data_IF_587192297591
#
_entry.id   IF_587192297591
#
_cell.length_a   1.000
_cell.length_b   1.000
_cell.length_c   1.000
_cell.angle_alpha   90.00
_cell.angle_beta   90.00
_cell.angle_gamma   90.00
#
_symmetry.space_group_name_H-M   'P 1'
#
loop_
_entity.id
_entity.type
_entity.pdbx_description
1 polymer ?
#
# COMPACT_ATOMS: atom_id res chain seq x y z
N UNK A 1 37.54 10.06 66.35
CA UNK A 1 38.68 11.26 66.04
C UNK A 1 39.76 11.32 64.67
N UNK A 2 39.58 11.84 63.72
CA UNK A 2 40.63 12.21 62.80
C UNK A 2 40.25 11.20 61.27
N UNK A 3 40.01 12.21 60.31
CA UNK A 3 40.55 12.44 58.93
C UNK A 3 40.64 11.24 58.43
N UNK A 4 39.72 11.67 57.28
CA UNK A 4 39.61 11.01 55.46
C UNK A 4 38.83 11.23 55.07
N UNK A 5 38.91 12.49 54.33
CA UNK A 5 37.67 12.79 53.13
C UNK A 5 38.33 13.86 52.91
N UNK A 6 38.50 14.53 51.51
CA UNK A 6 38.75 15.67 50.51
C UNK A 6 40.31 15.16 50.27
N UNK A 7 40.26 14.68 48.98
CA UNK A 7 41.34 14.37 47.74
C UNK A 7 41.04 13.61 46.63
N UNK A 8 40.25 14.63 45.77
CA UNK A 8 39.63 13.63 44.64
C UNK A 8 38.92 14.90 43.93
N UNK A 9 39.11 16.08 43.95
CA UNK A 9 38.28 16.81 42.60
C UNK A 9 39.46 17.74 42.01
N UNK A 10 41.13 18.03 41.88
CA UNK A 10 41.54 18.44 41.06
C UNK A 10 42.46 17.61 39.75
N UNK A 11 41.84 16.30 39.47
CA UNK A 11 42.58 15.49 38.66
C UNK A 11 41.81 15.25 36.99
N UNK A 12 40.54 16.37 37.33
CA UNK A 12 39.81 16.32 36.22
C UNK A 12 39.29 16.89 34.85
N UNK A 13 40.49 18.66 35.22
CA UNK A 13 40.31 19.91 34.41
C UNK A 13 41.36 19.88 33.49
N UNK A 14 42.16 19.23 33.56
CA UNK A 14 43.25 19.19 32.36
C UNK A 14 43.67 18.97 31.12
N UNK A 15 42.54 17.48 31.13
CA UNK A 15 42.69 17.05 29.64
C UNK A 15 41.82 17.25 28.85
N UNK A 16 41.24 18.91 28.72
CA UNK A 16 39.69 19.58 27.66
C UNK A 16 40.38 20.58 27.43
N UNK A 17 41.29 20.95 26.74
CA UNK A 17 42.26 21.61 25.85
C UNK A 17 43.35 21.88 25.26
N UNK A 18 43.48 20.69 24.28
CA UNK A 18 44.29 20.52 22.93
C UNK A 18 43.40 19.82 22.28
N UNK A 19 42.20 20.00 21.96
CA UNK A 19 41.96 19.60 20.57
C UNK A 19 40.84 20.84 19.46
N UNK A 20 42.06 21.60 19.07
CA UNK A 20 41.45 22.22 18.62
C UNK A 20 42.47 23.41 17.49
N UNK A 21 43.19 22.93 16.55
CA UNK A 21 43.95 23.27 15.33
C UNK A 21 44.07 22.39 14.43
N UNK A 22 43.91 22.82 13.04
CA UNK A 22 44.18 22.21 12.21
C UNK A 22 43.02 21.55 11.13
N UNK A 23 42.19 22.07 10.46
CA UNK A 23 41.60 21.69 9.27
C UNK A 23 41.52 22.94 8.12
N UNK A 24 42.85 23.22 7.36
CA UNK A 24 43.04 24.29 6.20
C UNK A 24 42.60 23.42 5.04
N UNK A 25 41.78 22.68 4.23
CA UNK A 25 41.80 21.86 3.09
C UNK A 25 41.72 22.82 2.26
N UNK A 26 42.74 23.34 1.35
CA UNK A 26 42.58 24.28 -0.20
C UNK A 26 41.58 23.47 -1.25
N UNK A 27 40.64 24.43 -1.58
CA UNK A 27 39.78 24.08 -3.09
C UNK A 27 41.06 24.23 -4.26
N UNK A 28 41.51 22.96 -4.67
CA UNK A 28 41.66 22.95 -5.75
C UNK A 28 40.23 22.74 -7.00
N UNK A 29 40.37 23.53 -7.78
CA UNK A 29 39.69 23.27 -8.90
C UNK A 29 40.25 22.06 -10.21
N UNK A 30 39.36 21.67 -10.64
CA UNK A 30 40.04 20.61 -11.90
C UNK A 30 38.74 20.41 -13.11
N UNK A 31 38.96 21.31 -14.16
CA UNK A 31 37.86 21.29 -15.36
C UNK A 31 38.67 20.09 -16.40
N UNK A 32 38.22 19.12 -17.02
CA UNK A 32 38.04 18.53 -18.06
C UNK A 32 37.25 17.30 -18.04
N UNK A 33 36.45 17.14 -18.65
CA UNK A 33 36.03 17.34 -20.33
C UNK A 33 35.46 16.30 -20.22
N UNK A 34 34.52 15.54 -21.02
CA UNK A 34 33.87 14.84 -21.93
C UNK A 34 32.31 14.65 -22.26
N UNK A 35 32.27 15.96 -23.20
CA UNK A 35 31.41 15.33 -24.30
C UNK A 35 31.17 14.02 -24.52
N UNK A 36 29.96 13.36 -24.51
CA UNK A 36 29.20 12.75 -25.16
C UNK A 36 27.50 12.37 -24.59
N UNK A 37 26.56 13.00 -25.59
CA UNK A 37 25.94 11.95 -25.73
C UNK A 37 24.15 12.89 -26.26
N UNK A 38 24.45 13.77 -27.24
CA UNK A 38 23.41 14.30 -27.95
C UNK A 38 22.89 13.88 -29.22
N UNK A 39 22.19 12.27 -28.73
CA UNK A 39 21.44 11.79 -30.06
C UNK A 39 20.61 10.84 -29.57
N UNK A 40 18.96 11.08 -29.11
CA UNK A 40 17.72 10.87 -29.40
C UNK A 40 16.71 11.81 -29.20
N UNK A 41 16.88 12.42 -30.39
CA UNK A 41 15.46 13.47 -30.16
C UNK A 41 15.06 13.17 -31.89
N UNK A 42 14.35 13.14 -32.43
CA UNK A 42 13.12 13.02 -33.37
C UNK A 42 13.40 11.45 -33.70
N UNK A 43 12.04 10.73 -33.46
CA UNK A 43 11.23 9.86 -34.06
C UNK A 43 10.26 9.19 -33.43
N UNK A 44 9.27 10.04 -33.63
CA UNK A 44 7.12 9.98 -33.61
C UNK A 44 6.82 11.06 -33.34
N UNK A 45 6.82 12.03 -34.70
CA UNK A 45 5.25 12.59 -34.81
C UNK A 45 5.09 12.51 -36.14
N UNK A 46 4.33 11.60 -36.26
CA UNK A 46 3.61 11.46 -37.59
C UNK A 46 2.61 9.79 -37.76
N UNK A 47 1.55 10.02 -37.69
CA UNK A 47 0.93 9.25 -37.82
C UNK A 47 -0.24 9.55 -36.74
N UNK A 48 -1.15 10.51 -36.58
CA UNK A 48 -2.90 10.34 -35.90
C UNK A 48 -3.38 11.21 -36.53
N UNK A 49 -3.87 11.53 -38.07
CA UNK A 49 -4.82 11.90 -38.97
C UNK A 49 -5.68 10.29 -39.35
N UNK A 50 -7.01 10.57 -40.00
CA UNK A 50 -7.77 10.09 -40.54
C UNK A 50 -8.54 8.73 -39.49
N UNK A 51 -9.76 8.89 -39.01
CA UNK A 51 -10.61 8.15 -39.01
C UNK A 51 -12.02 9.11 -38.77
N UNK A 52 -12.52 8.95 -40.43
CA UNK A 52 -13.66 10.12 -40.78
C UNK A 52 -14.54 9.01 -40.13
N UNK A 53 -15.82 9.34 -39.50
CA UNK A 53 -17.43 9.15 -39.68
C UNK A 53 -17.77 8.20 -39.99
N UNK A 54 -19.22 7.55 -39.16
CA UNK A 54 -20.16 6.21 -39.98
C UNK A 54 -21.22 7.30 -38.96
N UNK A 55 -23.17 6.31 -39.39
CA UNK A 55 -23.15 7.93 -39.57
C UNK A 55 -25.04 7.37 -39.21
N UNK A 56 -25.99 8.57 -38.78
CA UNK A 56 -27.15 8.39 -38.23
C UNK A 56 -27.71 7.81 -39.13
N UNK A 57 -28.88 6.99 -38.73
CA UNK A 57 -30.11 5.76 -39.33
C UNK A 57 -31.00 6.05 -37.92
N UNK A 58 -31.93 6.27 -38.03
CA UNK A 58 -32.90 6.11 -37.50
C UNK A 58 -33.96 6.53 -37.20
N UNK A 59 -34.87 6.83 -38.04
CA UNK A 59 -36.51 7.40 -38.25
C UNK A 59 -36.91 6.15 -37.73
N UNK A 60 -38.26 6.86 -36.83
CA UNK A 60 -39.22 5.94 -36.70
C UNK A 60 -40.37 6.49 -36.31
N UNK A 61 -41.55 6.37 -36.88
CA UNK A 61 -42.85 6.53 -37.76
C UNK A 61 -43.81 7.42 -36.08
N UNK A 62 -44.62 8.29 -36.71
CA UNK A 62 -46.17 8.94 -35.81
C UNK A 62 -46.64 7.21 -35.95
N UNK A 63 -47.16 6.87 -34.85
CA UNK A 63 -48.95 6.84 -34.75
C UNK A 63 -49.64 7.32 -33.88
N UNK A 64 -51.00 7.20 -34.15
CA UNK A 64 -52.42 7.82 -33.55
C UNK A 64 -53.12 7.68 -32.75
N UNK A 65 -53.65 8.22 -32.15
CA UNK A 65 -54.60 8.24 -31.15
C UNK A 65 -55.83 7.08 -31.05
N UNK A 66 -55.48 6.58 -29.99
CA UNK A 66 -56.35 5.40 -29.29
C UNK A 66 -57.04 6.29 -28.19
N UNK A 67 -58.47 6.50 -27.78
CA UNK A 67 -59.12 7.10 -26.61
C UNK A 67 -59.15 5.76 -25.73
N UNK A 68 -58.87 5.90 -24.27
CA UNK A 68 -59.12 4.78 -23.28
C UNK A 68 -59.43 5.07 -22.17
N UNK A 69 -60.59 5.12 -21.59
CA UNK A 69 -60.80 5.49 -20.43
C UNK A 69 -59.92 5.33 -19.04
N UNK A 70 -59.80 6.19 -18.28
CA UNK A 70 -59.13 6.67 -16.68
C UNK A 70 -59.55 5.66 -15.37
N UNK A 71 -58.43 4.92 -15.52
CA UNK A 71 -58.67 4.13 -13.94
C UNK A 71 -58.35 5.18 -12.93
N UNK A 72 -58.97 5.34 -11.85
CA UNK A 72 -58.56 6.15 -10.74
C UNK A 72 -57.56 5.55 -9.86
N UNK A 73 -56.32 6.58 -9.98
CA UNK A 73 -55.19 6.35 -9.24
C UNK A 73 -55.22 6.56 -7.93
N UNK A 74 -55.04 5.72 -6.83
CA UNK A 74 -54.84 6.02 -5.85
C UNK A 74 -53.23 6.73 -5.67
N UNK A 75 -53.35 8.07 -4.76
CA UNK A 75 -52.19 8.68 -4.53
C UNK A 75 -51.54 8.17 -3.70
N UNK A 76 -50.38 7.46 -3.96
CA UNK A 76 -49.03 7.27 -3.34
C UNK A 76 -47.68 7.23 -4.46
N UNK A 77 -47.83 8.40 -4.91
CA UNK A 77 -46.37 8.77 -6.16
C UNK A 77 -45.75 9.41 -4.45
N UNK A 78 -44.68 8.68 -4.03
CA UNK A 78 -43.48 9.21 -3.45
C UNK A 78 -42.72 9.57 -4.91
N UNK A 79 -42.53 10.52 -5.24
CA UNK A 79 -41.85 11.33 -6.28
C UNK A 79 -40.18 10.47 -6.38
N UNK A 80 -39.87 10.51 -7.66
CA UNK A 80 -39.34 9.50 -8.34
C UNK A 80 -37.68 9.64 -7.58
N UNK A 81 -37.32 11.08 -7.25
CA UNK A 81 -36.15 11.99 -6.32
C UNK A 81 -36.36 11.71 -5.07
N UNK A 82 -37.18 11.45 -4.43
CA UNK A 82 -36.90 10.62 -3.03
C UNK A 82 -36.47 9.43 -2.77
N UNK A 83 -36.77 8.63 -3.70
CA UNK A 83 -36.59 7.08 -3.99
C UNK A 83 -35.00 7.00 -4.49
N UNK A 84 -34.47 8.01 -5.03
CA UNK A 84 -32.87 8.08 -5.22
C UNK A 84 -32.12 8.86 -4.35
N UNK A 85 -32.68 9.50 -3.77
CA UNK A 85 -32.07 10.14 -2.44
C UNK A 85 -31.90 9.07 -1.48
N UNK A 86 -32.57 8.27 -1.16
CA UNK A 86 -33.08 6.88 -0.02
C UNK A 86 -32.03 5.72 -0.77
N UNK A 87 -31.79 5.70 -1.68
CA UNK A 87 -30.72 4.59 -2.38
C UNK A 87 -29.48 4.81 -2.25
N UNK A 88 -29.21 6.61 -2.39
CA UNK A 88 -27.80 7.55 -1.78
C UNK A 88 -27.06 6.82 -0.65
N UNK A 89 -28.34 6.92 0.73
CA UNK A 89 -27.99 7.03 2.00
C UNK A 89 -27.71 5.17 2.30
N UNK A 90 -28.28 4.49 1.40
CA UNK A 90 -27.64 3.00 2.15
C UNK A 90 -26.26 2.39 1.61
N UNK A 91 -25.42 3.55 0.38
CA UNK A 91 -24.55 3.29 -0.43
C UNK A 91 -23.41 3.19 0.91
N UNK A 92 -22.51 1.82 1.07
CA UNK A 92 -21.80 1.44 1.44
C UNK A 92 -20.17 2.03 1.05
N UNK A 93 -20.09 2.08 -0.28
CA UNK A 93 -19.04 2.61 -1.29
C UNK A 93 -19.22 3.47 -2.36
N UNK A 94 -18.48 3.83 -2.72
CA UNK A 94 -18.62 4.79 -4.13
C UNK A 94 -17.51 4.76 -4.94
N UNK A 95 -17.18 4.13 -5.69
CA UNK A 95 -15.72 4.20 -6.83
C UNK A 95 -15.98 5.64 -7.76
N UNK A 96 -14.81 6.39 -7.67
CA UNK A 96 -14.59 7.53 -8.80
C UNK A 96 -13.26 7.28 -10.18
N UNK A 97 -13.07 8.44 -10.42
CA UNK A 97 -11.71 8.27 -11.47
C UNK A 97 -11.24 9.12 -10.94
N UNK A 98 -9.95 8.87 -10.32
CA UNK A 98 -8.75 10.16 -9.40
C UNK A 98 -7.91 9.99 -10.50
N UNK A 99 -7.64 11.55 -10.86
CA UNK A 99 -6.81 11.90 -11.86
C UNK A 99 -5.48 12.96 -10.84
N UNK A 100 -4.07 12.01 -10.70
CA UNK A 100 -3.56 12.98 -10.10
C UNK A 100 -2.91 14.17 -10.81
N UNK A 101 -2.12 14.89 -10.64
CA UNK A 101 -1.54 15.80 -10.81
C UNK A 101 -0.17 15.57 -11.64
N UNK A 102 0.27 14.84 -11.79
CA UNK A 102 1.40 13.97 -12.78
C UNK A 102 0.14 13.41 -14.25
N UNK A 103 -0.73 13.31 -14.02
CA UNK A 103 -1.45 13.50 -15.02
C UNK A 103 -2.23 11.63 -15.02
N UNK A 104 -1.40 10.85 -14.13
CA UNK A 104 -1.54 9.36 -14.29
C UNK A 104 -3.14 9.10 -13.28
N UNK A 105 -4.02 8.64 -13.93
CA UNK A 105 -5.45 8.17 -13.45
C UNK A 105 -5.45 6.65 -12.24
N UNK A 106 -5.94 7.17 -11.20
CA UNK A 106 -6.15 5.75 -10.45
C UNK A 106 -8.13 5.52 -10.41
N UNK A 107 -8.25 4.46 -9.59
CA UNK A 107 -9.55 3.72 -9.28
C UNK A 107 -9.41 4.51 -7.94
N UNK A 108 -10.27 5.34 -7.24
CA UNK A 108 -10.43 6.03 -6.14
C UNK A 108 -11.71 5.51 -5.66
N UNK A 109 -11.61 4.88 -4.25
CA UNK A 109 -12.65 3.93 -3.75
C UNK A 109 -13.14 4.90 -2.54
N UNK A 110 -14.08 5.06 -2.15
CA UNK A 110 -14.35 5.79 -0.77
C UNK A 110 -15.47 4.78 -0.29
N UNK A 111 -15.27 3.76 0.93
CA UNK A 111 -15.96 3.09 2.19
C UNK A 111 -16.29 4.27 3.25
N UNK A 112 -17.29 4.13 2.86
CA UNK A 112 -18.10 4.87 4.15
C UNK A 112 -18.55 4.28 5.49
N UNK A 113 -18.08 2.45 5.48
CA UNK A 113 -18.62 2.15 6.67
C UNK A 113 -17.88 0.95 6.77
N UNK A 114 -16.84 0.92 6.56
CA UNK A 114 -15.76 -0.19 7.33
C UNK A 114 -16.42 -1.63 7.42
N UNK A 115 -17.22 -1.33 8.79
CA UNK A 115 -17.34 -2.90 9.36
C UNK A 115 -19.24 -3.16 9.24
N UNK A 116 -19.67 -2.55 7.74
CA UNK A 116 -20.66 -3.30 7.60
C UNK A 116 -20.66 -4.61 7.21
N UNK A 117 -21.55 -5.01 8.20
CA UNK A 117 -22.01 -6.75 7.96
C UNK A 117 -21.97 -7.13 6.88
N UNK A 118 -21.38 -7.78 5.93
CA UNK A 118 -21.32 -8.54 4.72
C UNK A 118 -21.11 -7.66 3.69
N UNK A 119 -19.94 -6.66 3.59
CA UNK A 119 -19.60 -5.82 2.85
C UNK A 119 -19.42 -6.42 1.18
N UNK A 120 -20.01 -5.79 0.08
CA UNK A 120 -20.60 -6.26 -0.65
C UNK A 120 -19.03 -5.99 -2.18
N UNK A 121 -18.08 -7.37 -1.55
CA UNK A 121 -16.82 -6.98 -2.47
C UNK A 121 -17.28 -7.43 -3.73
N UNK A 122 -18.10 -8.60 -3.88
CA UNK A 122 -18.28 -8.95 -4.78
C UNK A 122 -18.39 -7.91 -5.74
N UNK A 123 -19.37 -6.88 -5.81
CA UNK A 123 -20.13 -5.86 -7.07
C UNK A 123 -18.78 -4.90 -6.78
N UNK A 124 -17.86 -4.56 -5.56
CA UNK A 124 -16.73 -3.56 -5.60
C UNK A 124 -15.71 -4.31 -6.48
N UNK A 125 -15.39 -5.42 -6.52
CA UNK A 125 -14.49 -5.67 -7.35
C UNK A 125 -14.56 -5.75 -8.44
N UNK A 126 -15.83 -6.26 -8.97
CA UNK A 126 -16.07 -6.15 -9.94
C UNK A 126 -16.39 -4.92 -10.81
N UNK A 127 -17.06 -4.13 -10.34
CA UNK A 127 -16.98 -2.47 -10.62
C UNK A 127 -15.80 -2.27 -10.99
N UNK A 128 -14.89 -2.74 -10.23
CA UNK A 128 -13.15 -2.05 -10.68
C UNK A 128 -12.14 -3.01 -11.51
N UNK A 129 -13.02 -4.57 -12.25
CA UNK A 129 -12.55 -5.15 -13.23
C UNK A 129 -10.79 -6.36 -12.29
N UNK A 130 -11.54 -6.28 -11.16
CA UNK A 130 -10.59 -7.22 -10.16
C UNK A 130 -11.36 -8.30 -9.77
N UNK A 131 -11.29 -8.97 -10.77
CA UNK A 131 -12.58 -10.29 -10.68
C UNK A 131 -12.08 -11.84 -10.82
N UNK A 132 -10.61 -11.34 -11.38
CA UNK A 132 -9.53 -12.84 -11.22
C UNK A 132 -9.19 -12.98 -10.15
N UNK A 133 -8.86 -14.23 -9.73
CA UNK A 133 -7.95 -14.58 -8.28
C UNK A 133 -6.49 -14.14 -8.70
N UNK A 134 -6.39 -13.49 -7.67
CA UNK A 134 -5.05 -12.95 -8.11
C UNK A 134 -4.00 -13.24 -6.72
N UNK A 135 -2.16 -13.76 -6.90
CA UNK A 135 -1.80 -14.12 -5.91
C UNK A 135 -1.32 -12.42 -5.18
N UNK A 136 -1.00 -12.51 -4.00
CA UNK A 136 -1.25 -10.84 -3.42
C UNK A 136 0.11 -10.65 -2.51
N UNK A 137 0.99 -9.81 -2.37
CA UNK A 137 1.85 -9.66 -1.48
C UNK A 137 1.36 -8.52 -1.03
N UNK A 138 1.29 -8.72 0.69
CA UNK A 138 0.72 -7.44 1.27
C UNK A 138 1.90 -7.00 2.14
N UNK A 139 2.01 -5.57 2.12
CA UNK A 139 3.19 -4.68 2.91
C UNK A 139 2.40 -4.37 3.78
N UNK A 140 3.38 -4.51 5.33
CA UNK A 140 3.03 -4.82 6.59
C UNK A 140 3.79 -3.37 7.34
N UNK A 141 2.87 -3.00 7.56
CA UNK A 141 4.22 -1.59 8.34
C UNK A 141 5.29 -0.59 7.39
N UNK A 142 4.91 -0.63 6.00
CA UNK A 142 5.81 0.13 4.93
C UNK A 142 5.36 1.66 5.03
N UNK A 143 6.77 2.23 5.48
CA UNK A 143 6.91 3.94 5.41
C UNK A 143 8.10 3.84 4.72
N UNK A 144 8.92 3.56 4.81
CA UNK A 144 10.59 3.73 4.21
C UNK A 144 11.19 3.83 3.35
N UNK A 145 11.25 4.86 2.57
CA UNK A 145 11.35 5.26 1.29
C UNK A 145 12.98 4.36 0.45
N UNK A 146 14.15 4.37 1.72
CA UNK A 146 15.09 4.22 1.40
C UNK A 146 15.36 2.79 1.59
N UNK A 147 14.71 1.70 0.65
CA UNK A 147 14.82 0.60 0.60
C UNK A 147 14.81 0.21 -1.44
N UNK A 148 15.28 0.88 -1.74
CA UNK A 148 15.64 0.80 -3.06
C UNK A 148 15.51 -0.50 -3.46
N UNK A 149 17.18 -1.55 -3.24
CA UNK A 149 17.08 -2.37 -3.44
C UNK A 149 15.93 -3.37 -3.66
N UNK A 150 15.18 -3.61 -1.76
CA UNK A 150 14.31 -4.27 -1.46
C UNK A 150 13.30 -4.25 -2.37
N UNK A 151 12.55 -2.96 -2.60
CA UNK A 151 11.34 -2.67 -4.02
C UNK A 151 11.71 -3.26 -5.39
N UNK A 152 13.02 -3.12 -5.42
CA UNK A 152 12.98 -3.65 -6.79
C UNK A 152 13.02 -5.17 -7.42
N UNK A 153 13.60 -6.24 -6.03
CA UNK A 153 13.64 -7.46 -5.59
C UNK A 153 11.65 -7.60 -5.90
N UNK A 154 11.62 -7.16 -4.51
CA UNK A 154 9.76 -7.30 -4.22
C UNK A 154 8.60 -7.70 -5.58
N UNK A 155 9.15 -5.99 -6.67
CA UNK A 155 8.60 -5.70 -7.81
C UNK A 155 8.98 -6.61 -8.77
N UNK A 156 9.95 -7.05 -9.04
CA UNK A 156 10.22 -8.29 -9.54
C UNK A 156 9.92 -9.83 -9.73
N UNK A 157 9.71 -9.66 -7.93
CA UNK A 157 8.82 -11.31 -8.12
C UNK A 157 7.51 -11.04 -8.54
N UNK A 158 6.84 -10.12 -7.75
CA UNK A 158 5.45 -9.84 -7.72
C UNK A 158 5.04 -9.55 -9.85
N UNK A 159 6.01 -9.10 -10.44
CA UNK A 159 5.41 -9.05 -11.98
C UNK A 159 5.94 -9.89 -12.65
N UNK A 160 6.68 -10.97 -12.21
CA UNK A 160 7.34 -12.48 -12.49
C UNK A 160 5.96 -13.81 -12.25
N UNK A 161 4.89 -13.13 -11.13
CA UNK A 161 3.89 -13.92 -10.80
C UNK A 161 2.65 -13.44 -11.00
N UNK A 162 2.65 -12.43 -11.78
CA UNK A 162 1.19 -11.51 -11.43
C UNK A 162 0.65 -10.99 -10.69
N UNK A 163 1.00 -10.66 -9.47
CA UNK A 163 1.10 -10.60 -7.94
C UNK A 163 0.37 -9.00 -7.88
N UNK A 164 -0.82 -8.88 -7.09
CA UNK A 164 -1.33 -7.34 -6.91
C UNK A 164 -0.66 -7.30 -5.45
N UNK A 165 0.37 -6.16 -5.69
CA UNK A 165 0.66 -5.52 -3.92
C UNK A 165 0.12 -4.81 -3.44
N UNK A 166 -0.42 -4.94 -2.35
CA UNK A 166 -0.99 -4.16 -1.43
C UNK A 166 -0.49 -3.67 -0.02
N UNK A 167 -0.45 -2.15 0.09
CA UNK A 167 0.02 -1.34 1.25
C UNK A 167 -0.66 -0.27 1.90
N UNK A 168 -0.02 0.52 2.47
CA UNK A 168 -0.44 2.17 2.83
C UNK A 168 -0.56 2.61 1.12
N UNK A 169 -1.88 3.44 1.09
CA UNK A 169 -1.94 4.00 0.19
C UNK A 169 -0.94 5.88 0.10
N UNK A 170 0.02 5.80 0.87
CA UNK A 170 1.13 7.04 1.00
C UNK A 170 2.54 6.81 0.35
N UNK A 171 3.36 7.94 0.21
CA UNK A 171 4.44 6.85 -0.34
C UNK A 171 5.69 5.71 0.01
N UNK A 172 6.18 5.40 -0.07
CA UNK A 172 6.89 3.81 0.57
C UNK A 172 8.15 3.87 -0.35
N UNK A 173 8.28 4.68 -1.44
CA UNK A 173 9.44 4.40 -2.56
C UNK A 173 9.35 3.23 -3.18
N UNK A 174 8.54 2.58 -2.98
CA UNK A 174 8.18 0.91 -4.44
C UNK A 174 7.84 1.86 -5.22
N UNK A 175 7.21 2.93 -5.67
CA UNK A 175 6.59 3.73 -6.55
C UNK A 175 7.35 3.51 -7.63
N UNK A 176 7.95 4.02 -8.08
CA UNK A 176 9.00 4.01 -9.39
C UNK A 176 9.39 2.58 -9.47
N UNK A 177 9.38 1.44 -8.84
CA UNK A 177 9.43 0.38 -9.30
C UNK A 177 8.21 -0.50 -10.27
N UNK A 178 7.04 -0.40 -9.55
CA UNK A 178 5.14 -0.85 -9.77
C UNK A 178 5.02 0.13 -11.20
N UNK A 179 5.49 1.24 -11.12
CA UNK A 179 5.15 1.80 -12.40
C UNK A 179 6.25 1.59 -13.46
N UNK A 180 7.18 1.11 -13.45
CA UNK A 180 7.93 0.94 -14.57
C UNK A 180 7.68 -0.26 -14.66
N UNK A 181 7.19 -1.33 -14.07
CA UNK A 181 6.64 -2.66 -14.63
C UNK A 181 5.50 -2.81 -14.81
N UNK A 182 4.29 -2.07 -14.84
CA UNK A 182 3.00 -1.86 -14.94
C UNK A 182 2.29 -2.88 -13.98
N UNK A 183 2.50 -2.91 -13.00
CA UNK A 183 2.51 -3.62 -11.73
C UNK A 183 1.53 -3.10 -11.13
N UNK A 184 -0.19 -3.90 -10.71
CA UNK A 184 -1.00 -3.16 -9.79
C UNK A 184 -0.75 -3.13 -8.35
N UNK A 185 -0.50 -1.73 -8.09
CA UNK A 185 -0.12 -1.41 -6.40
C UNK A 185 -1.95 -1.11 -6.35
N UNK A 186 -2.18 -1.47 -5.20
CA UNK A 186 -3.21 -1.12 -4.01
C UNK A 186 -3.32 -1.22 -2.52
N UNK A 187 -3.59 0.92 -2.43
CA UNK A 187 -3.35 1.37 -1.24
C UNK A 187 -4.54 1.07 -0.47
N UNK A 188 -4.44 0.82 0.81
CA UNK A 188 -5.53 1.52 1.81
C UNK A 188 -5.35 2.38 2.91
N UNK A 189 -5.69 3.34 3.11
CA UNK A 189 -6.01 3.94 4.21
C UNK A 189 -7.00 5.14 4.41
N UNK A 190 -6.94 5.11 5.99
CA UNK A 190 -7.88 5.97 6.72
C UNK A 190 -8.15 7.10 5.96
N UNK A 191 -9.57 7.59 5.12
CA UNK A 191 -10.05 9.12 4.62
C UNK A 191 -9.51 10.02 5.09
N UNK A 192 -9.56 10.18 6.49
CA UNK A 192 -9.18 11.41 7.63
C UNK A 192 -7.77 11.25 7.85
N UNK A 193 -6.77 10.11 7.76
CA UNK A 193 -5.15 10.44 7.98
C UNK A 193 -4.72 10.70 6.77
N UNK A 194 -5.15 10.55 5.31
CA UNK A 194 -4.36 11.20 3.87
C UNK A 194 -4.92 12.77 3.75
N UNK A 195 -3.50 13.05 3.01
CA UNK A 195 -3.85 14.36 1.85
C UNK A 195 -3.71 13.84 0.79
N UNK A 196 -4.74 14.41 -0.17
CA UNK A 196 -4.60 14.44 -1.69
C UNK A 196 -2.98 15.73 -1.82
N UNK A 197 -2.74 14.99 -2.89
CA UNK A 197 -1.62 15.54 -3.77
C UNK A 197 -1.94 16.80 -4.11
N UNK A 198 -1.19 17.82 -3.61
CA UNK A 198 -1.46 19.22 -4.93
C UNK A 198 -0.02 19.03 -5.66
N UNK A 199 -0.58 20.15 -7.05
CA UNK A 199 0.00 20.70 -8.02
C UNK A 199 1.39 20.99 -8.05
N UNK A 200 1.46 21.49 -7.00
CA UNK A 200 2.99 22.63 -6.89
C UNK A 200 3.16 22.64 -4.95
N UNK A 201 3.49 21.60 -4.86
CA UNK A 201 3.86 21.79 -3.15
C UNK A 201 5.58 21.46 -3.33
N UNK A 202 5.78 22.75 -2.81
CA UNK A 202 7.78 22.68 -2.07
C UNK A 202 7.79 21.81 -1.12
N UNK A 203 7.04 21.41 -0.45
CA UNK A 203 6.77 20.22 0.77
C UNK A 203 5.92 18.83 0.13
N UNK A 204 6.82 17.97 0.31
CA UNK A 204 5.47 16.58 -0.02
C UNK A 204 5.42 16.35 1.71
N UNK A 205 4.01 15.92 2.06
CA UNK A 205 3.89 15.62 3.04
C UNK A 205 3.70 14.22 3.12
N UNK A 206 4.48 13.43 3.95
CA UNK A 206 4.45 12.06 4.11
C UNK A 206 3.30 10.98 4.36
N UNK A 207 2.06 11.76 4.63
CA UNK A 207 0.69 10.80 4.60
C UNK A 207 -0.64 11.64 3.18
N UNK A 208 0.71 11.90 2.21
CA UNK A 208 -0.08 12.22 0.77
C UNK A 208 -0.26 10.92 -0.15
N UNK A 209 -1.36 10.60 -0.88
CA UNK A 209 -1.43 10.08 -1.60
C UNK A 209 -0.96 9.79 -2.35
N UNK A 210 0.01 8.35 -2.48
CA UNK A 210 1.04 8.35 -3.83
C UNK A 210 0.97 8.18 -4.90
N UNK A 211 1.26 8.32 -6.20
CA UNK A 211 0.89 8.22 -7.58
C UNK A 211 1.18 7.11 -8.15
N UNK A 212 2.12 5.98 -7.24
CA UNK A 212 2.48 4.97 -7.85
C UNK A 212 1.05 3.86 -7.65
N UNK A 213 -0.28 4.32 -6.96
CA UNK A 213 -1.47 3.45 -6.87
C UNK A 213 -1.97 3.30 -8.11
N UNK A 214 -2.71 2.00 -8.36
CA UNK A 214 -3.67 1.75 -9.65
C UNK A 214 -5.21 1.90 -8.61
N UNK A 215 -5.04 1.61 -7.85
CA UNK A 215 -6.54 1.47 -7.06
C UNK A 215 -5.97 2.16 -5.36
N UNK A 216 -7.38 2.99 -5.26
CA UNK A 216 -7.27 3.54 -3.68
C UNK A 216 -8.22 3.44 -2.91
N UNK A 217 -8.46 2.60 -1.74
CA UNK A 217 -9.46 2.24 -0.80
C UNK A 217 -9.24 3.55 -0.08
N UNK A 218 -10.15 4.38 0.31
CA UNK A 218 -9.97 5.60 1.33
C UNK A 218 -11.56 5.18 2.45
N UNK A 219 -11.10 4.99 3.66
CA UNK A 219 -12.00 3.81 4.21
C UNK A 219 -12.15 5.12 5.40
N UNK A 220 -13.62 4.92 5.85
CA UNK A 220 -13.66 5.37 7.19
C UNK A 220 -15.07 5.08 8.09
N UNK A 221 -15.42 5.13 8.96
CA UNK A 221 -16.64 4.69 9.75
C UNK A 221 -17.79 6.03 9.87
N UNK A 222 -19.44 5.53 10.08
CA UNK A 222 -20.35 6.38 9.67
C UNK A 222 -19.87 7.26 10.57
N UNK A 223 -19.72 6.72 12.52
CA UNK A 223 -20.08 7.64 13.38
C UNK A 223 -17.97 8.16 14.24
N UNK A 224 -17.49 7.49 13.39
CA UNK A 224 -15.93 7.49 13.70
C UNK A 224 -14.66 7.85 12.72
N UNK A 225 -14.23 8.89 13.11
CA UNK A 225 -13.14 8.86 12.44
C UNK A 225 -12.15 7.83 12.54
N UNK A 226 -11.41 7.30 11.37
CA UNK A 226 -10.62 5.74 11.67
C UNK A 226 -8.98 6.97 11.68
N UNK A 227 -8.37 5.89 12.50
CA UNK A 227 -6.95 5.97 12.60
C UNK A 227 -6.06 4.66 11.95
N UNK A 228 -5.02 5.53 11.49
CA UNK A 228 -3.93 4.33 11.16
C UNK A 228 -4.41 2.91 12.37
N UNK A 229 -3.72 1.64 11.58
CA UNK A 229 -4.11 0.40 12.03
C UNK A 229 -5.90 0.32 12.51
N UNK A 230 -6.47 1.03 11.92
CA UNK A 230 -8.38 0.65 12.03
C UNK A 230 -8.68 0.25 11.01
N UNK A 231 -7.83 0.65 9.69
CA UNK A 231 -8.18 -0.34 8.41
C UNK A 231 -7.55 -1.43 7.98
N UNK A 232 -7.19 -1.73 8.93
CA UNK A 232 -6.28 -3.53 8.82
C UNK A 232 -7.64 -4.33 8.48
N UNK A 233 -8.30 -4.23 9.49
CA UNK A 233 -9.45 -5.30 9.10
C UNK A 233 -9.89 -5.64 7.97
N UNK A 234 -10.56 -4.59 7.01
CA UNK A 234 -10.85 -3.71 5.52
C UNK A 234 -10.20 -4.72 4.65
N UNK A 235 -8.64 -4.20 4.81
CA UNK A 235 -7.37 -4.75 3.84
C UNK A 235 -7.15 -6.00 4.51
N UNK A 236 -7.38 -6.76 5.18
CA UNK A 236 -7.27 -8.35 5.19
C UNK A 236 -8.56 -8.75 4.43
N UNK A 237 -9.60 -8.53 5.06
CA UNK A 237 -11.02 -8.85 3.99
C UNK A 237 -10.59 -8.48 2.53
N UNK A 238 -10.27 -7.32 2.06
CA UNK A 238 -9.41 -7.00 0.53
C UNK A 238 -8.76 -8.08 0.14
N UNK A 239 -7.89 -8.33 0.73
CA UNK A 239 -6.76 -9.00 0.02
C UNK A 239 -7.47 -10.43 0.14
N UNK A 240 -8.05 -11.10 0.67
CA UNK A 240 -8.61 -12.38 0.91
C UNK A 240 -9.57 -12.58 -0.44
N UNK A 241 -10.07 -11.53 0.00
CA UNK A 241 -11.22 -11.43 -1.67
C UNK A 241 -10.64 -11.03 -3.35
N UNK A 242 -9.66 -10.49 -2.91
CA UNK A 242 -9.25 -10.39 -4.29
C UNK A 242 -8.07 -11.75 -5.10
N UNK A 243 -7.73 -12.42 -3.65
CA UNK A 243 -7.29 -13.86 -3.80
C UNK A 243 -7.90 -15.05 -4.25
N UNK A 244 -9.45 -14.75 -3.82
CA UNK A 244 -10.18 -16.09 -4.06
C UNK A 244 -10.63 -15.29 -5.92
N UNK A 245 -10.66 -14.13 -5.89
CA UNK A 245 -12.09 -13.89 -6.95
C UNK A 245 -13.07 -14.34 -7.44
N UNK A 246 -12.99 -14.61 -8.83
CA UNK A 246 -14.32 -14.78 -9.12
C UNK A 246 -14.61 -16.78 -9.13
N UNK A 247 -13.78 -17.15 -8.81
CA UNK A 247 -13.35 -18.87 -8.60
C UNK A 247 -14.27 -19.00 -7.84
N UNK A 248 -15.31 -19.95 -8.15
CA UNK A 248 -15.97 -20.96 -7.04
C UNK A 248 -16.33 -20.90 -6.09
N UNK A 249 -16.79 -20.76 -4.81
CA UNK A 249 -16.40 -21.03 -3.40
C UNK A 249 -15.93 -22.55 -3.04
N UNK A 250 -15.62 -23.05 -4.44
CA UNK A 250 -14.74 -24.42 -3.91
C UNK A 250 -13.46 -24.46 -4.86
N UNK A 251 -12.60 -23.35 -5.75
CA UNK A 251 -11.82 -23.61 -5.90
C UNK A 251 -10.76 -23.14 -5.00
N UNK A 252 -9.59 -23.40 -4.94
CA UNK A 252 -8.09 -23.27 -4.70
C UNK A 252 -7.97 -21.68 -4.48
N UNK A 253 -7.85 -21.06 -3.50
CA UNK A 253 -7.54 -19.19 -3.56
C UNK A 253 -6.20 -19.44 -4.08
N UNK A 254 -5.89 -17.87 -4.84
CA UNK A 254 -4.49 -17.50 -4.90
C UNK A 254 -3.42 -17.42 -3.88
N UNK A 255 -2.43 -17.49 -3.61
CA UNK A 255 -1.41 -17.16 -2.81
C UNK A 255 -1.35 -16.00 -2.23
N UNK A 256 -1.22 -15.75 -0.41
CA UNK A 256 -1.33 -14.59 -0.15
C UNK A 256 0.06 -14.50 0.85
N UNK A 257 0.70 -13.57 0.76
CA UNK A 257 2.43 -13.76 1.41
C UNK A 257 2.44 -12.11 2.34
N UNK A 258 2.17 -12.20 3.49
CA UNK A 258 2.58 -10.65 3.73
C UNK A 258 3.73 -10.12 4.33
N UNK A 259 4.65 -9.08 3.74
CA UNK A 259 5.59 -8.81 3.82
C UNK A 259 6.19 -8.01 5.01
N UNK A 260 6.61 -8.17 6.44
CA UNK A 260 6.88 -7.44 7.11
C UNK A 260 8.09 -6.31 7.61
N UNK A 261 7.67 -5.51 7.32
CA UNK A 261 8.72 -4.09 7.16
C UNK A 261 8.83 -3.25 8.37
N UNK A 262 7.79 -3.40 9.18
CA UNK A 262 7.44 -2.57 10.47
C UNK A 262 8.34 -1.20 10.73
N UNK A 263 8.23 -0.36 9.89
CA UNK A 263 8.51 0.80 9.61
C UNK A 263 7.78 1.69 10.37
N UNK A 264 7.04 1.59 10.80
CA UNK A 264 5.86 2.13 11.90
C UNK A 264 5.19 1.33 12.52
N UNK A 265 4.94 1.81 14.28
CA UNK A 265 4.71 1.66 15.29
C UNK A 265 3.08 1.03 15.00
N UNK A 266 2.22 0.95 13.90
CA UNK A 266 0.97 0.72 13.67
C UNK A 266 0.37 -0.58 12.87
N UNK A 267 1.95 -1.61 13.10
CA UNK A 267 1.99 -2.86 12.60
C UNK A 267 1.47 -4.15 12.83
N UNK A 268 1.33 -4.04 14.02
CA UNK A 268 0.59 -5.04 15.15
C UNK A 268 -0.70 -5.86 15.18
N UNK A 269 -2.03 -5.21 14.67
CA UNK A 269 -3.15 -5.25 13.83
C UNK A 269 -2.52 -5.81 13.05
N UNK A 270 -2.26 -5.85 11.93
CA UNK A 270 -1.82 -6.46 10.65
C UNK A 270 -1.26 -7.59 11.10
N UNK A 271 -0.22 -7.77 11.58
CA UNK A 271 0.21 -8.91 11.85
C UNK A 271 -1.18 -10.30 12.40
N UNK A 272 -1.24 -9.48 13.91
CA UNK A 272 -2.14 -9.95 14.59
C UNK A 272 -3.72 -10.82 13.72
N UNK A 273 -4.02 -9.70 12.69
CA UNK A 273 -4.67 -10.89 11.69
C UNK A 273 -4.58 -11.72 10.95
N UNK A 274 -3.15 -11.20 10.22
CA UNK A 274 -2.53 -12.25 9.56
C UNK A 274 -2.04 -13.65 10.07
N UNK A 275 -1.78 -13.58 11.43
CA UNK A 275 -1.89 -14.83 12.30
C UNK A 275 -3.35 -15.17 12.34
N UNK A 276 -4.06 -14.72 12.83
CA UNK A 276 -5.61 -15.23 12.72
C UNK A 276 -6.30 -15.88 11.43
N UNK A 277 -5.66 -15.39 10.22
CA UNK A 277 -5.96 -15.97 8.85
C UNK A 277 -4.98 -17.14 8.50
N UNK A 278 -4.34 -17.28 8.99
CA UNK A 278 -3.37 -18.46 8.62
C UNK A 278 -2.43 -18.11 7.92
N UNK A 279 -1.95 -16.89 7.52
CA UNK A 279 -1.00 -16.42 6.39
C UNK A 279 0.39 -16.09 6.97
N UNK A 280 1.27 -16.60 5.52
CA UNK A 280 2.21 -16.43 5.90
C UNK A 280 3.31 -15.47 6.10
N UNK A 281 3.96 -15.05 6.90
CA UNK A 281 4.54 -13.69 7.18
C UNK A 281 6.25 -13.43 6.70
N UNK A 282 6.78 -13.18 6.21
CA UNK A 282 8.02 -12.70 5.52
C UNK A 282 8.48 -11.55 6.40
N UNK A 283 9.66 -11.88 7.12
CA UNK A 283 10.23 -11.12 8.46
C UNK A 283 11.53 -10.15 7.55
N UNK A 284 11.39 -9.21 6.99
CA UNK A 284 12.66 -8.66 6.12
C UNK A 284 13.33 -7.81 7.31
N UNK A 285 14.78 -7.93 7.05
CA UNK A 285 16.17 -6.80 7.10
C UNK A 285 15.20 -5.16 7.09
N UNK A 286 16.06 -4.87 7.84
CA UNK A 286 16.21 -3.28 7.53
C UNK A 286 15.23 -2.15 8.63
N UNK A 287 14.56 -2.92 9.53
CA UNK A 287 14.06 -2.13 10.49
C UNK A 287 14.52 -2.49 11.85
N UNK A 288 14.10 -1.45 12.89
CA UNK A 288 15.04 -2.02 14.37
C UNK A 288 14.35 -3.39 15.05
N UNK A 289 13.26 -3.38 14.53
CA UNK A 289 11.78 -4.22 15.52
C UNK A 289 12.48 -5.69 14.39
N UNK A 290 12.32 -5.72 12.76
CA UNK A 290 12.28 -6.93 12.11
C UNK A 290 14.19 -7.81 12.20
N UNK A 291 15.19 -6.97 12.87
CA UNK A 291 16.39 -7.14 12.47
C UNK A 291 16.31 -7.40 14.18
N UNK A 292 15.61 -7.00 15.16
CA UNK A 292 16.05 -7.76 16.37
C UNK A 292 15.09 -9.14 16.35
N UNK A 293 13.74 -9.36 15.70
CA UNK A 293 13.35 -10.45 15.55
C UNK A 293 14.41 -11.38 14.95
N UNK A 294 15.06 -11.09 13.44
CA UNK A 294 15.59 -11.75 12.96
C UNK A 294 16.73 -12.42 13.66
N UNK A 295 17.43 -11.80 14.51
CA UNK A 295 18.88 -11.88 15.50
C UNK A 295 18.26 -13.11 16.56
N UNK A 296 16.86 -12.40 17.22
CA UNK A 296 16.45 -13.39 18.24
C UNK A 296 15.94 -15.03 17.56
N UNK A 297 15.57 -14.60 16.57
CA UNK A 297 14.99 -16.16 15.85
C UNK A 297 16.49 -17.12 16.07
N UNK A 298 17.71 -16.70 15.30
CA UNK A 298 18.87 -17.71 15.61
C UNK A 298 19.48 -17.52 16.86
N UNK A 299 19.31 -17.23 18.04
CA UNK A 299 19.49 -17.38 19.66
C UNK A 299 19.15 -18.54 19.65
N UNK A 300 20.23 -18.76 20.97
CA UNK A 300 19.78 -19.78 21.82
C UNK A 300 18.77 -19.09 22.40
N UNK A 301 17.75 -19.50 23.43
CA UNK A 301 16.66 -19.31 24.20
C UNK A 301 17.14 -18.30 25.68
N UNK A 302 18.15 -18.87 25.98
CA UNK A 302 19.34 -17.97 27.16
C UNK A 302 19.37 -16.80 26.93
N UNK A 303 19.86 -16.75 25.44
CA UNK A 303 20.50 -15.54 24.43
C UNK A 303 19.47 -14.11 23.86
N UNK A 304 18.26 -14.91 24.36
CA UNK A 304 17.21 -14.17 23.66
C UNK A 304 16.72 -12.54 24.11
N UNK A 305 17.00 -11.58 23.71
CA UNK A 305 16.75 -10.47 24.40
C UNK A 305 15.67 -9.64 23.37
N UNK A 306 14.46 -8.74 24.12
CA UNK A 306 13.25 -8.69 23.22
C UNK A 306 13.61 -7.21 23.69
N UNK A 307 13.86 -6.53 23.06
CA UNK A 307 13.57 -4.64 23.82
C UNK A 307 13.13 -3.95 23.03
N UNK A 308 12.72 -3.78 21.53
CA UNK A 308 11.57 -3.54 21.12
C UNK A 308 10.22 -4.25 20.17
N UNK A 309 10.42 -5.80 20.69
CA UNK A 309 9.25 -6.37 20.95
C UNK A 309 8.35 -6.68 21.59
N UNK A 310 7.27 -6.54 22.15
CA UNK A 310 6.44 -6.23 22.85
C UNK A 310 5.57 -8.03 23.31
N UNK A 311 5.37 -8.34 24.05
CA UNK A 311 5.04 -9.76 24.78
C UNK A 311 4.02 -10.39 23.43
N UNK A 312 2.72 -9.78 23.42
CA UNK A 312 1.96 -10.04 22.54
C UNK A 312 2.54 -10.01 20.78
N UNK A 313 3.74 -9.23 20.93
CA UNK A 313 4.43 -9.83 19.41
C UNK A 313 4.72 -11.37 19.31
N UNK A 314 5.39 -11.49 20.67
CA UNK A 314 6.54 -12.34 20.60
C UNK A 314 5.78 -13.51 20.85
N UNK A 315 3.74 -13.79 21.59
CA UNK A 315 3.20 -14.56 21.35
C UNK A 315 2.66 -15.00 19.67
N UNK A 316 2.72 -14.05 19.09
CA UNK A 316 2.17 -13.88 17.91
C UNK A 316 3.30 -15.19 17.39
N UNK A 317 4.67 -14.49 17.13
CA UNK A 317 6.21 -15.14 16.95
C UNK A 317 5.50 -16.90 16.88
N UNK A 318 4.95 -17.26 17.98
CA UNK A 318 5.47 -18.56 18.87
C UNK A 318 4.04 -19.04 17.70
N UNK A 319 2.93 -18.83 17.66
CA UNK A 319 1.76 -18.85 16.72
C UNK A 319 1.82 -18.96 15.60
N UNK A 320 2.30 -18.01 14.70
CA UNK A 320 2.47 -17.82 13.35
C UNK A 320 2.87 -18.35 12.26
N UNK A 321 3.25 -18.50 11.19
CA UNK A 321 4.07 -18.78 10.23
C UNK A 321 5.25 -17.34 9.87
N UNK A 322 5.93 -17.60 10.57
CA UNK A 322 6.82 -16.33 10.25
C UNK A 322 8.45 -16.99 9.54
N UNK A 323 8.46 -16.30 8.61
CA UNK A 323 9.81 -16.53 8.08
C UNK A 323 11.04 -15.49 7.45
N UNK A 324 12.15 -15.44 8.12
CA UNK A 324 13.28 -14.52 8.29
C UNK A 324 13.97 -14.53 7.13
N UNK A 325 13.75 -13.50 6.85
CA UNK A 325 14.68 -13.31 5.55
C UNK A 325 15.50 -11.78 5.42
N UNK A 326 17.29 -12.25 5.90
CA UNK A 326 18.53 -11.99 6.50
C UNK A 326 19.33 -11.54 5.73
N UNK A 327 18.35 -10.56 4.40
CA UNK A 327 19.33 -10.14 3.25
C UNK A 327 18.63 -8.61 2.99
N UNK A 328 19.52 -8.19 2.20
CA UNK A 328 19.32 -6.80 1.69
C UNK A 328 19.42 -6.95 0.08
N UNK A 329 20.03 -8.16 -0.86
CA UNK A 329 19.88 -8.37 -1.86
C UNK A 329 18.64 -8.49 -2.80
N UNK A 330 19.12 -7.76 -3.94
CA UNK A 330 17.39 -7.89 -4.81
C UNK A 330 17.01 -9.28 -5.38
N UNK A 331 17.91 -10.04 -5.73
CA UNK A 331 18.03 -11.71 -6.08
C UNK A 331 17.39 -12.47 -4.77
N UNK A 332 17.71 -12.14 -3.86
CA UNK A 332 17.17 -13.09 -2.47
C UNK A 332 16.08 -12.82 -2.45
N UNK A 333 15.89 -11.37 -2.33
CA UNK A 333 14.44 -10.70 -1.79
C UNK A 333 13.43 -11.48 -3.24
N UNK A 334 13.82 -11.61 -4.11
CA UNK A 334 12.47 -12.19 -5.37
C UNK A 334 12.67 -13.73 -5.65
N UNK A 335 13.63 -14.14 -5.30
CA UNK A 335 13.35 -15.26 -4.98
C UNK A 335 12.74 -15.83 -4.25
N UNK A 336 12.85 -15.16 -2.76
CA UNK A 336 12.41 -15.41 -1.66
C UNK A 336 10.74 -15.41 -1.82
N UNK A 337 10.58 -14.31 -2.21
CA UNK A 337 9.06 -14.10 -2.41
C UNK A 337 7.97 -14.62 -3.08
N UNK A 338 9.09 -14.70 -4.56
CA UNK A 338 8.21 -15.77 -5.77
C UNK A 338 8.24 -17.22 -4.85
N UNK A 339 9.14 -17.48 -4.51
CA UNK A 339 9.00 -18.97 -3.81
C UNK A 339 8.04 -19.07 -3.24
N UNK A 340 6.94 -17.97 -2.35
CA UNK A 340 6.09 -18.07 -1.70
C UNK A 340 4.79 -18.31 -2.39
N UNK A 341 4.61 -17.22 -3.84
CA UNK A 341 4.07 -17.41 -4.39
C UNK A 341 3.32 -18.11 -5.17
N UNK A 342 5.04 -19.31 -5.61
CA UNK A 342 4.41 -20.28 -6.54
C UNK A 342 4.68 -21.59 -6.15
N UNK A 343 5.38 -21.78 -5.07
CA UNK A 343 5.79 -23.27 -4.56
C UNK A 343 5.19 -23.31 -3.23
N UNK A 344 4.55 -23.10 -2.03
CA UNK A 344 3.93 -23.11 -0.66
C UNK A 344 2.85 -23.33 -0.73
N UNK A 345 2.34 -23.99 0.32
CA UNK A 345 1.38 -24.55 0.21
C UNK A 345 0.16 -23.47 1.26
N UNK A 346 0.55 -22.55 1.19
CA UNK A 346 -0.55 -21.64 2.33
C UNK A 346 -1.05 -20.83 1.43
#
# INVERSE_FOLDING_TARGET
MSQKTIQSQEELEENNKNQEEEENVPQQSNKQGSSENLRQKNRSQENLKQRKQSPNYYQSSMVQSGVGTSPTRKPNDKTFITLQKKEEESQVWKPYDFLFPAGRLAKLVKVFDVYFKNFPFSDLLNKLKLTEGYPIVNLIGAAQSNRGKFYAGLARACFNSEAIIVDSAIETGLEPYVIRRDLKLVGVAPENCVKYPKINSTYKDPYELSNGHTHLFLVNDKDKTLQWSQETLFKIQLILKLAEGKVSKKGPRCKIVNVLLADTPNYLDEVRLAVKYDLPIIVCKGSHICDEIIKNSKAQEEEKQWNLVDDEMQELLQKGHFYMLDSLDSEDIAQYIHFFLTFTPY
#
